data_IF_341933936558
#
_entry.id   IF_341933936558
#
_cell.length_a   1.000
_cell.length_b   1.000
_cell.length_c   1.000
_cell.angle_alpha   90.00
_cell.angle_beta   90.00
_cell.angle_gamma   90.00
#
_symmetry.space_group_name_H-M   'P 1'
#
loop_
_entity.id
_entity.type
_entity.pdbx_description
1 polymer ?
#
# COMPACT_ATOMS: atom_id res chain seq x y z
N UNK A 1 -19.44 0.00 -2.79
CA UNK A 1 -19.12 0.22 -1.12
C UNK A 1 -19.69 1.34 -0.63
N UNK A 2 -19.91 0.75 0.86
CA UNK A 2 -20.93 1.64 1.76
C UNK A 2 -20.55 2.44 2.15
N UNK A 3 -18.90 2.39 2.14
CA UNK A 3 -18.16 3.55 3.19
C UNK A 3 -17.85 4.82 2.38
N UNK A 4 -17.83 6.05 2.76
CA UNK A 4 -17.34 7.23 2.01
C UNK A 4 -15.95 7.23 1.79
N UNK A 5 -14.84 7.04 2.89
CA UNK A 5 -14.05 6.82 3.13
C UNK A 5 -12.83 5.90 2.79
N UNK A 6 -11.83 5.47 2.01
CA UNK A 6 -10.92 4.58 2.73
C UNK A 6 -9.73 5.13 3.07
N UNK A 7 -9.87 4.89 4.56
CA UNK A 7 -8.59 5.56 5.30
C UNK A 7 -7.95 4.42 6.01
N UNK A 8 -8.05 2.98 5.97
CA UNK A 8 -7.02 2.01 6.18
C UNK A 8 -7.92 1.07 5.93
N UNK A 9 -7.23 -0.70 6.73
CA UNK A 9 -8.26 -1.92 6.28
C UNK A 9 -8.14 -2.17 7.19
N UNK A 10 -7.98 -1.65 8.71
CA UNK A 10 -8.67 -2.39 10.07
C UNK A 10 -10.14 -2.18 9.81
N UNK A 11 -10.72 -3.37 10.39
CA UNK A 11 -12.01 -3.26 10.27
C UNK A 11 -12.84 -3.21 8.87
N UNK A 12 -11.83 -3.25 8.26
CA UNK A 12 -12.31 -3.80 6.47
C UNK A 12 -13.01 -5.33 6.23
N UNK A 13 -14.36 -5.75 5.80
CA UNK A 13 -14.61 -6.78 5.94
C UNK A 13 -13.71 -7.64 4.72
N UNK A 14 -13.84 -8.69 4.84
CA UNK A 14 -13.55 -10.12 3.31
C UNK A 14 -14.49 -9.63 2.46
N UNK A 15 -15.53 -9.37 1.89
CA UNK A 15 -16.34 -9.01 1.55
C UNK A 15 -16.40 -7.63 0.38
N UNK A 16 -15.64 -6.69 1.28
CA UNK A 16 -15.84 -5.47 0.70
C UNK A 16 -13.74 -5.37 -0.05
N UNK A 17 -12.72 -5.98 0.58
CA UNK A 17 -11.93 -6.25 -0.17
C UNK A 17 -12.03 -7.13 -1.09
N UNK A 18 -12.93 -8.13 -1.37
CA UNK A 18 -13.10 -9.06 -2.20
C UNK A 18 -13.69 -8.05 -3.38
N UNK A 19 -14.76 -7.40 -3.21
CA UNK A 19 -15.18 -6.69 -4.15
C UNK A 19 -14.66 -5.24 -4.79
N UNK A 20 -13.24 -4.75 -4.26
CA UNK A 20 -12.37 -3.81 -4.66
C UNK A 20 -11.25 -4.61 -5.38
N UNK A 21 -11.06 -5.81 -5.13
CA UNK A 21 -9.99 -6.80 -5.81
C UNK A 21 -10.53 -7.34 -6.80
N UNK A 22 -12.35 -7.56 -7.16
CA UNK A 22 -13.25 -7.98 -8.43
C UNK A 22 -13.20 -6.62 -9.53
N UNK A 23 -13.81 -5.44 -8.78
CA UNK A 23 -13.41 -4.77 -9.62
C UNK A 23 -12.39 -3.28 -9.86
N UNK A 24 -10.55 -4.29 -9.40
CA UNK A 24 -10.11 -3.71 -10.36
C UNK A 24 -9.17 -4.84 -11.35
N UNK A 25 -9.17 -6.10 -11.15
CA UNK A 25 -9.33 -7.10 -12.20
C UNK A 25 -10.04 -6.58 -13.30
N UNK A 26 -11.30 -5.92 -13.39
CA UNK A 26 -12.09 -5.32 -14.59
C UNK A 26 -11.16 -4.20 -14.63
N UNK A 27 -10.71 -3.47 -14.09
CA UNK A 27 -9.80 -1.83 -14.53
C UNK A 27 -8.72 -2.33 -14.91
N UNK A 28 -7.93 -3.54 -15.08
CA UNK A 28 -6.84 -3.84 -15.10
C UNK A 28 -6.76 -4.18 -16.68
N UNK A 29 -7.96 -4.54 -17.28
CA UNK A 29 -8.32 -4.87 -18.73
C UNK A 29 -8.15 -3.56 -19.42
N UNK A 30 -8.43 -1.97 -19.14
CA UNK A 30 -8.34 -0.95 -19.61
C UNK A 30 -7.05 -0.96 -19.18
N UNK A 31 -6.19 -0.98 -18.48
CA UNK A 31 -4.80 -0.17 -18.29
C UNK A 31 -3.98 -1.05 -19.50
N UNK A 32 -4.25 -2.16 -19.26
CA UNK A 32 -3.59 -3.13 -20.92
C UNK A 32 -4.41 -3.22 -22.04
N UNK A 33 -5.32 -2.49 -22.21
CA UNK A 33 -6.07 -2.38 -23.82
C UNK A 33 -4.99 -0.96 -24.37
N UNK A 34 -5.02 -1.32 -25.45
CA UNK A 34 -4.68 -0.51 -26.58
C UNK A 34 -5.13 1.21 -26.32
N UNK A 35 -6.59 1.33 -26.29
CA UNK A 35 -7.21 2.55 -25.55
C UNK A 35 -7.40 2.46 -23.94
N UNK A 36 -6.43 3.22 -23.51
CA UNK A 36 -6.80 2.94 -21.44
C UNK A 36 -7.49 4.32 -21.28
N UNK A 37 -8.51 4.98 -21.74
CA UNK A 37 -9.59 5.86 -22.03
C UNK A 37 -11.16 5.46 -21.52
N UNK A 38 -11.62 5.62 -20.56
CA UNK A 38 -13.15 5.14 -20.31
C UNK A 38 -13.92 6.62 -19.37
N UNK A 39 -15.46 6.81 -19.57
CA UNK A 39 -15.98 7.96 -19.70
C UNK A 39 -16.45 7.64 -18.23
N UNK A 40 -15.98 6.52 -17.14
CA UNK A 40 -16.37 6.28 -15.73
C UNK A 40 -16.64 7.33 -14.74
N UNK A 41 -15.32 8.49 -14.52
CA UNK A 41 -15.31 9.26 -14.16
C UNK A 41 -15.27 10.52 -15.00
N UNK A 42 -16.09 10.98 -15.83
CA UNK A 42 -16.26 12.01 -16.53
C UNK A 42 -17.10 13.02 -15.99
N UNK A 43 -16.60 14.20 -15.40
CA UNK A 43 -17.39 14.83 -14.76
C UNK A 43 -17.28 15.03 -12.95
N UNK A 44 -16.21 13.80 -12.33
CA UNK A 44 -15.93 14.21 -11.49
C UNK A 44 -14.60 14.51 -10.89
N UNK A 45 -14.27 15.41 -9.86
CA UNK A 45 -13.17 15.88 -9.73
C UNK A 45 -12.22 15.64 -8.64
N UNK A 46 -10.83 14.87 -9.05
CA UNK A 46 -9.94 14.26 -7.76
C UNK A 46 -8.87 15.39 -7.56
N UNK A 47 -8.97 15.63 -6.58
CA UNK A 47 -7.56 16.22 -5.85
C UNK A 47 -6.43 15.03 -4.70
N UNK A 48 -5.28 15.25 -5.69
CA UNK A 48 -4.19 14.52 -4.94
C UNK A 48 -3.20 16.21 -3.63
N UNK A 49 -3.34 15.40 -2.72
CA UNK A 49 -3.11 16.58 -1.76
C UNK A 49 -1.76 15.41 -0.64
N UNK A 50 -0.64 15.91 -1.14
CA UNK A 50 0.67 15.24 -0.83
C UNK A 50 1.87 15.95 0.10
N UNK A 51 1.85 16.08 1.23
CA UNK A 51 2.59 16.48 2.13
C UNK A 51 4.18 15.66 2.73
N UNK A 52 4.37 14.61 1.78
CA UNK A 52 5.37 13.57 1.36
C UNK A 52 5.72 13.53 -0.09
N UNK A 53 6.76 13.22 -0.39
CA UNK A 53 7.18 13.11 -1.73
C UNK A 53 6.53 11.41 -1.61
N UNK A 54 5.99 11.50 -3.23
CA UNK A 54 5.69 9.96 -3.44
C UNK A 54 5.27 10.16 -5.09
N UNK A 55 6.71 9.64 -5.91
CA UNK A 55 6.49 9.54 -7.45
C UNK A 55 5.09 8.56 -7.57
N UNK A 56 5.75 7.23 -7.27
CA UNK A 56 4.88 5.94 -7.66
C UNK A 56 3.49 6.18 -7.53
N UNK A 57 3.02 6.40 -6.28
CA UNK A 57 1.71 6.84 -5.47
C UNK A 57 0.90 7.86 -6.19
N UNK A 58 1.72 8.98 -6.68
CA UNK A 58 0.85 10.17 -7.15
C UNK A 58 0.85 9.84 -8.91
N UNK A 59 2.07 9.45 -9.20
CA UNK A 59 1.32 9.09 -11.09
C UNK A 59 0.83 8.25 -10.72
N UNK A 60 0.45 7.16 -10.17
CA UNK A 60 -0.46 5.89 -10.22
C UNK A 60 -2.14 6.27 -10.11
N UNK A 61 -2.31 7.15 -9.26
CA UNK A 61 -3.40 7.88 -8.95
C UNK A 61 -3.68 9.52 -10.29
N UNK A 62 -2.80 9.90 -10.49
CA UNK A 62 -3.12 10.86 -11.71
C UNK A 62 -3.78 9.59 -13.16
N UNK A 63 -2.93 8.86 -13.22
CA UNK A 63 -3.09 8.01 -14.39
C UNK A 63 -4.04 7.27 -14.61
N UNK A 64 -4.81 6.94 -13.40
CA UNK A 64 -5.86 6.50 -12.78
C UNK A 64 -7.10 7.53 -13.01
N UNK A 65 -7.12 8.47 -12.22
CA UNK A 65 -7.97 9.68 -12.60
C UNK A 65 -7.89 10.26 -14.62
N UNK A 66 -7.11 9.63 -15.08
CA UNK A 66 -7.00 10.23 -16.14
C UNK A 66 -7.47 9.46 -17.10
N UNK A 67 -7.47 7.98 -16.86
CA UNK A 67 -7.84 7.09 -17.95
C UNK A 67 -9.17 6.39 -17.70
N UNK A 68 -9.67 7.19 -16.62
CA UNK A 68 -11.48 7.25 -16.76
C UNK A 68 -12.05 8.85 -16.55
N UNK A 69 -11.35 9.39 -17.54
CA UNK A 69 -11.75 10.83 -17.52
C UNK A 69 -12.29 11.68 -16.75
N UNK A 70 -11.50 11.52 -15.04
CA UNK A 70 -12.05 12.46 -14.16
C UNK A 70 -10.84 13.78 -14.58
N UNK A 71 -11.27 14.95 -13.72
CA UNK A 71 -10.65 16.20 -13.76
C UNK A 71 -9.57 15.88 -12.49
N UNK A 72 -8.79 15.98 -12.58
CA UNK A 72 -7.32 15.56 -11.74
C UNK A 72 -6.73 16.87 -11.77
N UNK A 73 -6.29 17.48 -9.90
CA UNK A 73 -5.84 18.44 -9.65
C UNK A 73 -4.77 17.88 -9.19
N UNK A 74 -3.54 18.18 -8.95
CA UNK A 74 -2.20 17.62 -7.88
C UNK A 74 -1.66 19.26 -6.82
N UNK A 75 -1.48 18.61 -5.79
CA UNK A 75 -1.18 19.62 -4.85
C UNK A 75 -0.16 19.51 -4.23
N UNK A 76 0.83 19.46 -4.29
CA UNK A 76 2.06 19.29 -2.96
C UNK A 76 1.96 20.14 -2.09
N UNK A 77 2.34 20.00 -0.53
CA UNK A 77 2.27 20.85 0.58
C UNK A 77 3.96 21.86 0.03
N UNK A 78 4.74 21.57 -0.13
CA UNK A 78 5.87 22.27 -0.69
C UNK A 78 5.47 23.77 -1.53
N UNK A 79 4.51 23.54 -2.32
CA UNK A 79 4.07 24.48 -3.33
C UNK A 79 2.67 25.30 -2.99
N UNK A 80 2.39 25.25 -2.27
CA UNK A 80 0.62 25.66 -2.11
C UNK A 80 0.75 26.54 -0.93
N UNK A 81 0.04 26.84 -0.76
CA UNK A 81 -0.79 28.00 0.68
C UNK A 81 -0.74 26.95 2.19
N UNK A 82 -0.18 25.64 2.64
CA UNK A 82 0.08 25.09 3.59
C UNK A 82 2.13 25.62 3.76
N UNK A 83 2.21 25.74 2.77
CA UNK A 83 3.97 26.50 2.97
C UNK A 83 4.02 28.17 3.82
N UNK A 84 2.66 28.76 3.78
CA UNK A 84 2.41 29.87 4.57
C UNK A 84 1.51 29.91 5.86
N UNK A 85 1.65 28.65 6.40
CA UNK A 85 0.99 27.99 7.67
C UNK A 85 -0.30 27.70 7.49
N UNK A 86 -1.17 27.81 6.22
CA UNK A 86 -2.63 26.84 6.24
C UNK A 86 -2.92 25.58 7.27
N UNK A 87 -4.14 25.44 7.51
CA UNK A 87 -3.89 24.50 8.33
C UNK A 87 -4.44 22.89 6.99
N UNK A 88 -4.25 21.64 7.63
CA UNK A 88 -4.99 20.57 6.98
C UNK A 88 -6.65 20.36 6.73
N UNK A 89 -7.40 21.30 7.70
CA UNK A 89 -8.46 21.10 7.96
C UNK A 89 -9.01 22.75 6.84
N UNK A 90 -8.44 23.66 6.48
CA UNK A 90 -8.61 24.58 6.00
C UNK A 90 -8.50 24.21 4.54
N UNK A 91 -7.44 23.91 4.54
CA UNK A 91 -6.95 22.78 3.11
C UNK A 91 -8.20 22.39 2.31
N UNK A 92 -8.54 21.37 3.71
CA UNK A 92 -9.39 20.61 3.00
C UNK A 92 -10.90 20.68 2.47
N UNK A 93 -11.18 21.86 3.43
CA UNK A 93 -12.41 22.63 3.35
C UNK A 93 -12.80 23.19 2.10
N UNK A 94 -11.18 24.12 1.92
CA UNK A 94 -11.31 25.07 0.80
C UNK A 94 -11.59 24.14 -0.41
N UNK A 95 -10.89 22.95 -0.70
CA UNK A 95 -11.43 21.56 -1.67
C UNK A 95 -12.67 20.74 -1.84
N UNK A 96 -12.89 21.13 -0.74
CA UNK A 96 -14.22 20.63 -0.47
C UNK A 96 -15.59 21.14 -1.58
N UNK A 97 -15.38 22.77 -0.70
CA UNK A 97 -15.71 24.14 -1.11
C UNK A 97 -15.70 24.41 -3.13
N UNK A 98 -14.74 24.09 -3.87
CA UNK A 98 -14.81 24.06 -4.82
C UNK A 98 -14.67 22.53 -5.86
N UNK A 99 -15.69 22.06 -5.07
CA UNK A 99 -16.35 20.69 -5.69
C UNK A 99 -15.43 19.67 -5.94
N UNK A 100 -14.68 19.33 -4.96
CA UNK A 100 -14.35 17.84 -5.17
C UNK A 100 -14.97 17.18 -5.01
N UNK A 101 -14.98 16.21 -5.51
CA UNK A 101 -15.51 14.86 -5.18
C UNK A 101 -14.52 13.40 -4.60
N UNK A 102 -13.16 13.54 -4.59
CA UNK A 102 -12.65 12.64 -4.01
C UNK A 102 -11.28 13.48 -3.60
N UNK A 103 -10.43 13.52 -2.21
CA UNK A 103 -8.96 13.40 -2.11
C UNK A 103 -8.70 12.55 -1.58
N UNK A 104 -7.27 12.90 -2.11
CA UNK A 104 -6.38 11.88 -1.94
C UNK A 104 -5.28 12.19 -0.95
N UNK A 105 -5.26 11.60 0.02
CA UNK A 105 -4.00 12.48 0.61
C UNK A 105 -2.95 11.60 1.54
N UNK A 106 -1.82 11.98 1.11
CA UNK A 106 -0.41 11.52 1.91
C UNK A 106 0.11 12.59 2.79
N UNK A 107 0.25 12.59 4.23
CA UNK A 107 0.59 12.81 5.14
C UNK A 107 1.95 12.13 6.05
N UNK A 108 2.89 12.94 6.64
CA UNK A 108 3.96 11.99 7.78
C UNK A 108 3.60 11.79 9.27
N UNK A 109 2.09 12.32 9.49
CA UNK A 109 1.70 12.68 10.58
C UNK A 109 0.28 11.40 10.69
N UNK A 110 0.66 10.02 11.55
CA UNK A 110 -0.90 8.83 11.95
C UNK A 110 -1.95 9.71 12.17
N UNK A 111 -3.49 9.37 11.52
CA UNK A 111 -4.29 9.93 11.37
C UNK A 111 -4.61 11.32 10.89
N UNK A 112 -3.80 11.65 9.96
CA UNK A 112 -4.43 13.20 9.38
C UNK A 112 -5.41 12.50 7.90
N UNK A 113 -5.49 11.72 7.46
CA UNK A 113 -6.67 11.59 6.67
C UNK A 113 -7.69 10.97 7.08
N UNK A 114 -7.72 10.61 8.56
CA UNK A 114 -9.15 10.07 9.39
C UNK A 114 -9.84 11.67 9.95
N UNK A 115 -8.62 12.61 10.37
CA UNK A 115 -8.88 13.86 10.75
C UNK A 115 -9.80 14.42 9.49
N UNK A 116 -9.08 14.73 8.19
CA UNK A 116 -9.84 15.25 7.48
C UNK A 116 -11.17 14.65 6.70
N UNK A 117 -11.16 13.92 6.75
CA UNK A 117 -12.91 12.91 6.73
C UNK A 117 -13.58 13.26 7.42
N UNK A 118 -13.60 14.16 8.68
CA UNK A 118 -14.40 14.29 9.11
C UNK A 118 -14.96 15.35 9.17
N UNK A 119 -13.89 16.64 8.47
CA UNK A 119 -14.36 17.73 7.78
C UNK A 119 -15.13 18.23 6.74
N UNK A 120 -14.64 17.44 5.37
CA UNK A 120 -15.10 17.84 4.44
C UNK A 120 -15.90 16.61 4.00
N UNK A 121 -17.16 16.74 2.74
CA UNK A 121 -18.08 15.92 2.23
C UNK A 121 -17.47 14.49 1.25
N UNK A 122 -16.09 15.85 0.85
CA UNK A 122 -15.45 14.76 -0.16
C UNK A 122 -15.16 13.51 -0.14
N UNK A 123 -15.19 12.03 -0.29
CA UNK A 123 -14.60 11.17 -0.34
C UNK A 123 -12.47 11.17 -0.29
N UNK A 124 -12.43 10.61 1.05
CA UNK A 124 -10.75 11.06 1.44
C UNK A 124 -10.71 9.64 1.17
N UNK A 125 -9.27 9.39 1.01
CA UNK A 125 -8.25 8.25 0.31
C UNK A 125 -7.22 8.40 0.73
N UNK A 126 -6.90 6.98 1.71
CA UNK A 126 -5.63 7.50 2.40
C UNK A 126 -3.92 7.07 1.43
N UNK A 127 -3.15 7.59 0.89
CA UNK A 127 -2.25 7.23 0.07
C UNK A 127 -0.69 7.12 0.90
N UNK A 128 -1.19 6.91 2.31
CA UNK A 128 -0.05 6.45 3.28
C UNK A 128 -0.08 7.53 4.12
N UNK A 129 0.13 7.60 5.60
CA UNK A 129 0.06 8.05 6.75
C UNK A 129 1.00 7.78 7.87
N UNK A 130 1.84 8.79 8.06
CA UNK A 130 2.92 8.46 9.02
C UNK A 130 3.57 6.82 9.09
N UNK A 131 3.41 6.10 10.21
CA UNK A 131 3.60 4.25 10.15
C UNK A 131 2.26 3.80 10.23
N UNK A 132 0.86 4.80 10.30
CA UNK A 132 -0.28 4.30 10.59
C UNK A 132 -0.61 3.14 8.85
N UNK A 133 -0.99 3.62 7.95
CA UNK A 133 -1.59 2.55 7.11
C UNK A 133 -1.23 3.10 5.65
N UNK A 134 -1.68 2.12 4.58
CA UNK A 134 -1.08 2.69 3.50
C UNK A 134 -1.94 1.57 2.70
N UNK A 135 -3.25 1.91 2.46
CA UNK A 135 -4.45 0.83 2.85
C UNK A 135 -4.28 0.50 0.76
N UNK A 136 -3.69 1.46 0.01
CA UNK A 136 -4.22 0.92 -1.86
C UNK A 136 -2.62 0.20 -2.33
N UNK A 137 -1.81 0.46 -1.08
CA UNK A 137 -0.70 -0.65 -1.30
C UNK A 137 -0.90 -1.95 -0.98
N UNK A 138 -1.70 -2.37 0.11
CA UNK A 138 -2.12 -3.47 0.46
C UNK A 138 -2.58 -4.31 -0.39
N UNK A 139 -3.74 -3.33 -0.93
CA UNK A 139 -4.99 -3.75 -1.94
C UNK A 139 -4.08 -4.02 -2.96
N UNK A 140 -2.62 -3.38 -3.74
CA UNK A 140 -2.49 -3.68 -5.18
C UNK A 140 -1.83 -5.30 -4.34
N UNK A 141 -1.03 -5.31 -3.27
CA UNK A 141 0.01 -6.36 -3.20
C UNK A 141 -1.48 -7.54 -3.06
N UNK A 142 -1.92 -7.62 -2.02
CA UNK A 142 -3.00 -8.44 -2.36
C UNK A 142 -3.79 -9.12 -3.84
N UNK A 143 -4.51 -8.05 -4.49
CA UNK A 143 -4.29 -8.36 -6.10
C UNK A 143 -3.31 -9.14 -6.99
N UNK A 144 -2.29 -8.73 -6.19
CA UNK A 144 -0.70 -9.13 -7.68
C UNK A 144 -0.60 -10.86 -7.08
N UNK A 145 -1.55 -11.10 -5.20
CA UNK A 145 -1.28 -12.49 -4.71
C UNK A 145 -2.05 -13.33 -5.39
N UNK A 146 -3.28 -12.80 -5.23
CA UNK A 146 -4.74 -13.14 -5.80
C UNK A 146 -4.87 -13.61 -7.35
N UNK A 147 -3.79 -12.78 -8.14
CA UNK A 147 -3.87 -13.26 -9.19
C UNK A 147 -3.03 -14.52 -9.71
N UNK A 148 -1.71 -14.45 -9.27
CA UNK A 148 -0.76 -15.92 -8.98
C UNK A 148 -1.37 -16.83 -8.90
N UNK A 149 -1.79 -16.74 -6.85
CA UNK A 149 -1.76 -17.89 -6.59
C UNK A 149 -3.34 -18.27 -6.43
N UNK A 150 -4.26 -17.64 -7.21
CA UNK A 150 -5.85 -17.78 -7.23
C UNK A 150 -6.69 -17.61 -5.86
N UNK A 151 -6.55 -17.79 -4.83
CA UNK A 151 -6.76 -17.20 -3.68
C UNK A 151 -5.60 -16.76 -2.43
N UNK A 152 -6.40 -16.34 -1.54
CA UNK A 152 -5.99 -15.30 -0.49
C UNK A 152 -5.82 -16.68 0.89
N UNK A 153 -7.02 -17.06 1.00
CA UNK A 153 -7.51 -18.16 2.23
C UNK A 153 -6.31 -18.99 2.24
N UNK A 154 -5.56 -19.16 3.22
CA UNK A 154 -4.46 -20.18 4.05
C UNK A 154 -3.24 -19.94 3.65
N UNK A 155 -2.80 -18.74 2.74
CA UNK A 155 -1.42 -18.89 1.76
C UNK A 155 -0.69 -18.12 3.38
N UNK A 156 0.48 -18.73 3.15
CA UNK A 156 1.58 -18.24 4.49
C UNK A 156 2.10 -16.35 3.32
N UNK A 157 2.20 -15.80 3.97
CA UNK A 157 3.10 -14.52 3.84
C UNK A 157 4.12 -13.74 4.58
N UNK A 158 5.20 -14.36 4.20
CA UNK A 158 6.28 -13.66 4.90
C UNK A 158 6.69 -12.19 4.57
N UNK A 159 6.59 -11.80 5.94
CA UNK A 159 6.81 -10.39 5.16
C UNK A 159 8.09 -9.88 6.00
N UNK A 160 9.17 -8.92 5.39
CA UNK A 160 10.47 -9.34 6.43
C UNK A 160 11.28 -7.64 6.06
N UNK A 161 11.75 -7.62 6.96
CA UNK A 161 12.35 -6.00 7.09
C UNK A 161 11.57 -5.11 8.35
N UNK A 162 11.65 -3.33 7.97
CA UNK A 162 11.51 -2.50 9.11
C UNK A 162 10.09 -2.21 8.95
N UNK A 163 9.36 -3.41 10.23
CA UNK A 163 8.01 -3.53 10.45
C UNK A 163 7.53 -2.66 11.33
N UNK A 164 8.82 -1.94 12.04
CA UNK A 164 8.26 -0.73 13.45
C UNK A 164 7.61 0.38 12.33
N UNK A 165 8.78 0.75 11.22
CA UNK A 165 8.06 1.87 10.63
C UNK A 165 7.58 1.80 8.91
N UNK A 166 7.02 0.70 9.11
CA UNK A 166 5.94 0.45 8.12
C UNK A 166 4.54 0.33 7.88
N UNK A 167 4.39 1.41 7.58
CA UNK A 167 2.84 2.00 7.21
C UNK A 167 2.22 0.56 6.27
N UNK A 168 3.21 -0.03 5.39
CA UNK A 168 2.41 -1.11 4.48
C UNK A 168 2.38 -2.35 4.99
N UNK A 169 3.50 -2.75 6.18
CA UNK A 169 3.59 -3.82 6.77
C UNK A 169 2.05 -3.92 7.38
N UNK A 170 1.49 -2.85 7.88
CA UNK A 170 0.48 -2.65 9.05
C UNK A 170 -1.17 -3.17 8.41
N UNK A 171 -0.94 -2.07 7.23
CA UNK A 171 -1.72 -2.68 5.76
C UNK A 171 -2.16 -3.69 5.40
N UNK A 172 -0.93 -4.38 5.35
CA UNK A 172 -0.77 -6.14 4.78
C UNK A 172 -1.24 -6.72 5.89
N UNK A 173 -1.18 -6.84 7.02
CA UNK A 173 -1.25 -7.47 8.02
C UNK A 173 -2.82 -7.55 8.39
N UNK A 174 -3.22 -6.11 8.14
CA UNK A 174 -4.89 -6.48 8.35
C UNK A 174 -5.75 -7.05 7.38
N UNK A 175 -5.43 -6.72 6.06
CA UNK A 175 -5.57 -7.08 4.86
C UNK A 175 -5.89 -8.11 4.49
N UNK A 176 -4.73 -8.71 4.68
CA UNK A 176 -4.27 -10.38 4.53
C UNK A 176 -5.05 -11.47 6.12
N UNK A 177 -5.17 -10.74 6.91
CA UNK A 177 -5.76 -11.83 8.04
C UNK A 177 -7.03 -11.77 7.60
N UNK A 178 -7.67 -10.43 7.25
CA UNK A 178 -9.35 -10.29 6.86
C UNK A 178 -9.66 -11.20 5.60
N UNK A 179 -8.51 -11.55 4.54
CA UNK A 179 -8.47 -12.49 3.92
C UNK A 179 -8.39 -13.51 4.21
N UNK A 180 -8.06 -14.43 5.84
CA UNK A 180 -7.70 -15.75 5.87
C UNK A 180 -6.06 -16.41 5.39
N UNK A 181 -5.49 -15.51 5.14
CA UNK A 181 -4.03 -15.47 4.77
C UNK A 181 -3.34 -15.94 6.36
N UNK A 182 -2.56 -16.41 6.40
CA UNK A 182 -1.10 -16.73 7.30
C UNK A 182 0.06 -15.60 7.14
N UNK A 183 -0.37 -14.07 8.48
CA UNK A 183 1.02 -13.30 8.37
C UNK A 183 2.01 -13.59 9.31
N UNK A 184 3.11 -13.83 8.60
CA UNK A 184 4.09 -14.20 9.19
C UNK A 184 5.21 -12.91 9.34
N UNK A 185 5.86 -12.33 10.80
CA UNK A 185 6.83 -10.93 10.46
C UNK A 185 8.04 -11.52 10.85
N UNK A 186 9.16 -10.80 10.22
CA UNK A 186 10.67 -10.93 10.55
C UNK A 186 11.19 -10.21 10.10
N UNK A 187 11.96 -9.66 11.62
CA UNK A 187 13.20 -8.57 11.35
C UNK A 187 13.98 -8.77 12.54
N UNK A 188 14.84 -7.43 12.71
CA UNK A 188 15.53 -7.92 13.95
C UNK A 188 14.79 -7.50 14.81
N UNK A 189 15.15 -7.60 16.70
CA UNK A 189 13.77 -7.84 17.40
C UNK A 189 13.68 -6.17 17.61
N UNK A 190 14.76 -5.33 17.46
CA UNK A 190 14.15 -4.19 18.17
C UNK A 190 13.85 -3.15 16.88
N UNK A 191 12.75 -3.87 15.85
CA UNK A 191 12.31 -3.40 14.51
C UNK A 191 10.66 -3.85 14.75
N UNK A 192 10.92 -5.00 15.63
CA UNK A 192 8.85 -5.30 15.65
C UNK A 192 8.59 -4.45 16.82
N UNK A 193 7.45 -4.48 16.25
CA UNK A 193 6.54 -3.30 17.75
C UNK A 193 6.03 -4.67 18.79
N UNK A 194 6.14 -3.43 19.72
CA UNK A 194 5.58 -4.71 21.30
C UNK A 194 3.96 -5.28 20.98
N UNK A 195 3.79 -6.43 21.26
CA UNK A 195 2.48 -6.97 20.85
C UNK A 195 1.44 -7.26 19.60
N UNK A 196 2.56 -7.09 18.18
CA UNK A 196 1.94 -7.10 16.97
C UNK A 196 1.17 -7.84 16.82
N UNK A 197 1.38 -9.29 17.22
CA UNK A 197 0.32 -10.35 17.24
C UNK A 197 -1.01 -10.76 17.27
N UNK A 198 -0.98 -9.38 18.42
CA UNK A 198 -2.65 -8.89 18.33
C UNK A 198 -3.42 -8.15 17.69
N UNK A 199 -2.27 -8.31 16.29
CA UNK A 199 -3.15 -8.14 15.03
C UNK A 199 -3.47 -8.69 14.02
N UNK A 200 -3.05 -10.10 14.67
CA UNK A 200 -3.26 -11.56 13.98
C UNK A 200 -2.35 -11.92 12.97
N UNK A 201 -1.19 -11.58 13.35
CA UNK A 201 0.10 -12.15 12.64
C UNK A 201 0.77 -13.02 13.49
N UNK A 202 1.87 -13.56 13.17
CA UNK A 202 2.90 -13.99 14.15
C UNK A 202 4.21 -13.37 13.79
N UNK A 203 5.15 -14.04 14.90
CA UNK A 203 7.02 -13.41 14.41
C UNK A 203 7.71 -14.29 14.68
N UNK A 204 8.37 -14.41 13.32
CA UNK A 204 9.19 -15.85 12.96
C UNK A 204 10.87 -15.30 13.71
N UNK A 205 11.23 -15.88 14.59
CA UNK A 205 12.80 -15.57 15.10
C UNK A 205 13.80 -15.33 14.00
N UNK A 206 13.90 -15.84 13.11
CA UNK A 206 14.92 -15.93 11.78
C UNK A 206 14.04 -15.57 10.39
N UNK A 207 15.14 -15.24 9.56
CA UNK A 207 14.27 -14.94 8.02
C UNK A 207 14.23 -16.41 7.78
N UNK A 208 14.55 -17.78 7.60
CA UNK A 208 14.68 -18.38 7.21
C UNK A 208 13.53 -19.45 7.70
N UNK A 209 13.04 -19.52 8.70
CA UNK A 209 11.66 -19.60 9.85
C UNK A 209 10.51 -19.29 8.87
N UNK A 210 10.50 -17.71 8.75
CA UNK A 210 9.55 -17.12 8.00
C UNK A 210 9.77 -17.55 6.74
N UNK A 211 11.11 -17.67 5.54
CA UNK A 211 10.80 -18.49 4.54
C UNK A 211 10.00 -19.25 4.40
N UNK A 212 10.06 -20.68 5.26
CA UNK A 212 9.89 -21.65 5.32
C UNK A 212 8.56 -22.27 4.81
N UNK A 213 8.05 -22.64 3.69
CA UNK A 213 7.18 -23.27 3.06
C UNK A 213 5.95 -21.81 2.84
N UNK A 214 6.55 -20.68 2.83
CA UNK A 214 5.80 -19.00 2.59
C UNK A 214 5.05 -19.48 1.28
N UNK A 215 4.33 -18.87 0.91
CA UNK A 215 4.01 -18.33 -0.57
C UNK A 215 4.12 -17.13 -1.39
N UNK A 216 4.65 -16.33 -0.40
CA UNK A 216 4.96 -15.09 -0.31
C UNK A 216 6.04 -14.66 0.39
N UNK A 217 7.12 -13.99 0.16
CA UNK A 217 8.16 -13.49 0.80
C UNK A 217 8.17 -12.12 -0.04
N UNK A 218 7.74 -11.21 0.94
CA UNK A 218 7.81 -9.57 0.63
C UNK A 218 8.73 -9.19 1.87
N UNK A 219 9.43 -8.75 1.02
CA UNK A 219 10.75 -7.31 1.62
C UNK A 219 10.27 -5.62 1.77
N UNK A 220 10.65 -5.65 3.33
CA UNK A 220 10.37 -4.02 3.45
C UNK A 220 11.69 -3.47 3.16
N UNK A 221 11.29 -1.90 3.12
CA UNK A 221 12.34 -1.11 3.03
C UNK A 221 13.08 -0.50 4.48
N UNK A 222 14.19 -0.94 4.81
CA UNK A 222 14.90 -0.18 5.57
C UNK A 222 14.43 1.20 5.44
N UNK A 223 14.31 1.80 6.39
CA UNK A 223 13.32 3.03 6.57
C UNK A 223 14.33 4.32 7.30
N UNK A 224 16.04 4.20 6.76
CA UNK A 224 17.26 4.93 7.64
C UNK A 224 16.45 6.11 8.11
N UNK A 225 15.74 6.75 7.29
CA UNK A 225 15.27 8.06 7.56
C UNK A 225 14.69 8.51 8.59
N UNK A 226 13.55 7.36 9.15
CA UNK A 226 12.38 7.28 10.03
C UNK A 226 13.39 6.37 11.25
N UNK A 227 14.33 6.22 11.29
CA UNK A 227 15.84 5.48 11.96
C UNK A 227 15.76 6.49 12.69
N UNK A 228 16.05 6.23 14.40
CA UNK A 228 17.06 7.00 15.43
C UNK A 228 17.73 5.99 15.46
N UNK A 229 18.92 6.63 15.55
CA UNK A 229 20.53 5.75 15.66
C UNK A 229 20.20 4.53 16.56
N UNK A 230 20.96 2.96 16.49
CA UNK A 230 20.55 2.25 17.30
C UNK A 230 20.09 0.91 16.99
N UNK A 231 19.26 0.78 16.37
CA UNK A 231 17.90 -0.11 15.86
C UNK A 231 18.68 -1.46 15.95
N UNK A 232 19.93 -1.77 15.26
CA UNK A 232 20.59 -2.65 14.50
C UNK A 232 21.91 -2.23 14.45
N UNK A 233 23.16 -2.81 14.51
CA UNK A 233 24.42 -2.57 15.04
C UNK A 233 25.11 -1.93 13.70
N UNK A 234 25.06 -2.52 12.53
CA UNK A 234 25.55 -2.22 11.48
C UNK A 234 24.35 -2.47 10.07
N UNK A 235 24.74 -2.21 8.87
CA UNK A 235 24.26 -2.52 7.44
C UNK A 235 24.44 -3.93 7.34
N UNK A 236 25.58 -4.35 7.46
CA UNK A 236 26.73 -5.30 6.81
C UNK A 236 25.48 -6.53 7.83
N UNK A 237 25.70 -6.07 9.58
CA UNK A 237 24.87 -7.42 9.83
C UNK A 237 23.42 -7.68 9.99
N UNK A 238 22.58 -6.23 9.39
CA UNK A 238 21.62 -6.57 8.80
C UNK A 238 21.24 -7.78 7.49
N UNK A 239 22.34 -7.00 6.25
CA UNK A 239 22.65 -8.04 5.27
C UNK A 239 22.42 -9.41 5.59
N UNK A 240 23.84 -9.80 6.34
CA UNK A 240 23.86 -11.03 6.94
C UNK A 240 22.55 -11.83 8.03
N UNK A 241 21.86 -11.41 8.57
CA UNK A 241 20.76 -11.79 8.86
C UNK A 241 19.87 -11.89 8.42
N UNK A 242 19.51 -10.54 7.54
CA UNK A 242 17.94 -10.11 7.21
C UNK A 242 17.94 -9.98 6.01
N UNK A 243 18.88 -9.94 4.93
CA UNK A 243 18.25 -10.06 3.60
C UNK A 243 17.41 -10.86 3.20
N UNK A 244 16.70 -10.71 2.05
CA UNK A 244 16.47 -11.61 1.35
C UNK A 244 16.75 -11.97 -0.09
N UNK A 245 17.79 -13.07 0.47
CA UNK A 245 18.44 -13.90 -0.60
C UNK A 245 18.08 -15.18 -1.76
N UNK A 246 18.58 -15.30 -2.67
CA UNK A 246 18.40 -16.55 -3.60
C UNK A 246 17.78 -18.01 -3.05
N UNK A 247 18.61 -18.10 -1.32
CA UNK A 247 18.92 -19.34 -0.53
C UNK A 247 17.63 -19.03 0.27
N UNK A 248 17.82 -18.31 0.71
CA UNK A 248 16.55 -17.67 1.82
C UNK A 248 15.03 -17.62 1.19
N UNK A 249 14.74 -17.49 -0.25
CA UNK A 249 13.49 -17.65 -1.13
C UNK A 249 13.49 -19.12 -1.37
N UNK A 250 14.27 -19.86 -1.27
CA UNK A 250 14.57 -21.27 -2.35
C UNK A 250 13.98 -22.23 -0.93
N UNK A 251 14.12 -21.53 0.00
CA UNK A 251 12.90 -22.41 1.39
C UNK A 251 11.94 -22.16 1.17
N UNK A 252 11.05 -20.93 0.55
CA UNK A 252 9.43 -20.91 0.23
C UNK A 252 9.69 -22.01 -0.78
N UNK A 253 7.66 -22.04 -0.88
CA UNK A 253 7.81 -23.43 -2.09
C UNK A 253 7.82 -22.70 -3.32
N UNK A 254 8.29 -23.64 -4.01
CA UNK A 254 8.33 -23.27 -5.60
C UNK A 254 7.53 -22.23 -6.17
N UNK A 255 6.58 -22.36 -6.07
CA UNK A 255 5.83 -21.12 -6.97
C UNK A 255 5.86 -19.85 -6.07
N UNK A 256 6.30 -19.98 -5.01
CA UNK A 256 6.39 -18.29 -4.06
C UNK A 256 6.63 -17.52 -5.09
N UNK A 257 5.88 -15.93 -4.52
CA UNK A 257 6.20 -15.18 -4.92
C UNK A 257 7.34 -14.54 -4.63
N UNK A 258 8.05 -13.37 -4.76
CA UNK A 258 9.14 -12.64 -3.89
C UNK A 258 8.28 -11.00 -4.88
N UNK A 259 8.39 -10.00 -3.45
CA UNK A 259 7.12 -8.96 -3.71
C UNK A 259 8.35 -7.82 -2.82
N UNK A 260 7.66 -6.45 -3.22
CA UNK A 260 8.42 -5.30 -2.12
C UNK A 260 7.87 -4.23 -2.92
N UNK A 261 6.90 -3.33 -1.26
CA UNK A 261 6.12 -2.37 -2.01
C UNK A 261 6.82 -0.73 -3.00
N UNK A 262 8.10 -1.31 -2.84
CA UNK A 262 9.58 -0.11 -3.07
C UNK A 262 9.09 1.11 -2.80
N UNK A 263 10.83 2.20 -2.86
CA UNK A 263 11.80 1.56 -3.68
C UNK A 263 12.46 0.99 -2.55
N UNK A 264 13.83 -0.37 -3.51
CA UNK A 264 14.27 -1.31 -2.71
C UNK A 264 15.60 -0.61 -2.55
N UNK A 265 16.03 -0.81 -1.33
CA UNK A 265 17.78 -1.25 -1.08
C UNK A 265 18.37 -2.06 -1.66
N UNK A 266 19.12 -2.26 -3.01
CA UNK A 266 19.28 -3.48 -3.25
C UNK A 266 20.77 -3.84 -2.45
N UNK A 267 20.68 -5.27 -1.84
CA UNK A 267 22.17 -5.53 -1.15
C UNK A 267 21.82 -4.93 0.30
N UNK A 268 20.72 -4.73 0.50
CA UNK A 268 20.31 -4.59 1.84
C UNK A 268 19.23 -5.27 2.88
N UNK A 269 18.20 -4.97 2.32
CA UNK A 269 16.89 -5.76 3.05
C UNK A 269 16.30 -7.10 1.53
N UNK A 270 17.18 -6.85 0.30
CA UNK A 270 16.73 -7.58 -0.79
C UNK A 270 18.09 -7.61 -1.74
N UNK A 271 18.53 -8.95 -2.18
CA UNK A 271 19.80 -9.06 -3.07
C UNK A 271 18.78 -9.10 -4.26
N UNK A 272 19.89 -8.29 -5.06
CA UNK A 272 19.55 -7.85 -6.33
C UNK A 272 18.86 -9.48 -7.45
N UNK A 273 19.73 -10.39 -7.53
CA UNK A 273 19.39 -11.97 -7.67
C UNK A 273 18.12 -12.20 -7.11
N UNK A 274 17.54 -11.93 -6.35
CA UNK A 274 16.12 -12.55 -5.19
C UNK A 274 15.09 -11.34 -6.51
N UNK A 275 15.46 -10.08 -6.09
CA UNK A 275 14.51 -9.21 -6.80
C UNK A 275 14.32 -9.31 -8.45
N UNK A 276 15.15 -9.69 -8.96
CA UNK A 276 14.92 -9.98 -10.38
C UNK A 276 15.30 -11.19 -11.00
N UNK A 277 14.92 -12.22 -10.10
CA UNK A 277 14.43 -13.59 -10.21
C UNK A 277 12.83 -13.83 -10.53
N UNK A 278 12.90 -15.16 -11.29
CA UNK A 278 11.50 -15.38 -12.01
C UNK A 278 10.39 -15.33 -11.32
N UNK A 279 10.66 -15.45 -9.80
CA UNK A 279 9.63 -15.32 -8.97
C UNK A 279 9.33 -14.41 -8.49
N UNK A 280 9.99 -12.96 -9.09
CA UNK A 280 9.31 -11.57 -8.36
C UNK A 280 8.35 -11.11 -9.43
N UNK A 281 7.52 -10.86 -8.64
CA UNK A 281 6.27 -9.85 -8.85
C UNK A 281 6.23 -8.04 -9.62
N UNK A 282 7.39 -7.62 -8.65
CA UNK A 282 7.37 -6.48 -7.89
C UNK A 282 7.38 -6.01 -9.01
N UNK A 283 7.06 -5.68 -10.62
CA UNK A 283 6.80 -4.89 -11.63
C UNK A 283 5.31 -4.69 -11.67
N UNK A 284 4.42 -5.97 -11.30
CA UNK A 284 3.16 -6.54 -11.60
C UNK A 284 2.51 -5.58 -10.64
N UNK A 285 3.27 -5.53 -9.43
CA UNK A 285 2.64 -4.60 -8.04
C UNK A 285 2.29 -3.16 -8.37
N UNK A 286 3.33 -2.81 -9.57
CA UNK A 286 3.16 -1.08 -9.96
C UNK A 286 1.78 -1.29 -11.11
N UNK A 287 1.51 -2.27 -12.02
CA UNK A 287 0.68 -2.23 -12.65
C UNK A 287 -0.75 -2.34 -12.01
N UNK A 288 -0.68 -3.86 -10.92
CA UNK A 288 -1.70 -3.67 -9.65
C UNK A 288 -2.38 -2.26 -9.21
N UNK A 289 -1.39 -1.46 -9.14
CA UNK A 289 -1.68 -0.23 -8.27
C UNK A 289 -1.87 0.55 -9.10
N UNK A 290 -2.31 0.75 -10.40
CA UNK A 290 -3.52 1.54 -11.44
C UNK A 290 -4.71 1.02 -11.37
N UNK A 291 -4.92 -0.60 -11.54
CA UNK A 291 -5.94 -0.77 -11.34
C UNK A 291 -6.85 -0.75 -10.08
N UNK A 292 -5.78 -1.38 -9.16
CA UNK A 292 -6.85 -0.61 -7.70
C UNK A 292 -7.61 0.66 -7.56
N UNK A 293 -6.53 1.45 -7.48
CA UNK A 293 -6.52 2.92 -7.69
C UNK A 293 -7.95 3.67 -8.70
N UNK A 294 -8.09 2.98 -9.55
CA UNK A 294 -9.29 2.70 -10.49
C UNK A 294 -10.18 2.69 -10.16
N UNK A 295 -10.55 0.99 -9.57
CA UNK A 295 -11.23 0.38 -8.70
C UNK A 295 -12.04 0.88 -7.68
N UNK A 296 -11.12 1.70 -6.46
CA UNK A 296 -11.54 2.61 -5.58
C UNK A 296 -12.18 4.24 -5.92
N UNK A 297 -11.70 5.14 -7.19
CA UNK A 297 -11.89 6.09 -7.35
C UNK A 297 -13.65 5.70 -8.07
N UNK A 298 -14.15 4.97 -8.48
CA UNK A 298 -14.82 4.65 -9.44
C UNK A 298 -15.86 3.72 -8.20
N UNK A 299 -15.82 3.14 -7.40
CA UNK A 299 -16.55 2.89 -6.44
C UNK A 299 -16.95 4.11 -5.30
N UNK A 300 -15.97 4.57 -4.94
CA UNK A 300 -16.57 6.04 -3.83
C UNK A 300 -16.81 7.05 -4.53
N UNK A 301 -16.73 6.70 -6.08
CA UNK A 301 -17.93 8.28 -6.37
C UNK A 301 -19.38 7.99 -7.15
N UNK A 302 -19.21 6.17 -6.73
CA UNK A 302 -20.58 5.88 -7.33
C UNK A 302 -21.35 4.99 -6.29
N UNK A 303 -20.91 5.73 -5.14
CA UNK A 303 -21.83 5.48 -4.45
C UNK A 303 -23.17 6.28 -4.21
N UNK A 304 -24.06 5.60 -3.79
CA UNK A 304 -25.51 6.29 -3.51
C UNK A 304 -25.30 6.81 -2.27
N UNK A 305 -25.96 8.26 -2.56
CA UNK A 305 -25.76 8.95 -1.62
C UNK A 305 -26.70 8.76 -0.76
N UNK A 306 -27.00 8.09 0.55
CA UNK A 306 -27.97 7.79 2.04
C UNK A 306 -27.99 8.99 2.55
#
# INVERSE_FOLDING_TARGET
MKRKDLLGLDGVSREEITGILDTALTMRQIVRSSNKKTAHLQGKSIVTLFYENSTRTRMSFELASKYMSAAAANISASASSVAKGETLIDTGVTLDQMGTDVIIIRHPMSGAPALLARHVRASVINAGDGMNEHPTQALLDMLTMREHLGSLEGIKVAICGDVMHSRVARSNIYGLTAMGAQVVLCAPPTLIPVHIEQLGCTVAPTIEDACEGADVVMGLRIQRERQQKGLFPSVAEYCDNWEITPERVALAKKHALVMHPGPMNRGVEIASSAADSAQSVINQQVESGVAVRMALLYMLTRREQA
#
